data_IF_501621621272
#
_entry.id   IF_501621621272
#
_cell.length_a   1.000
_cell.length_b   1.000
_cell.length_c   1.000
_cell.angle_alpha   90.00
_cell.angle_beta   90.00
_cell.angle_gamma   90.00
#
_symmetry.space_group_name_H-M   'P 1'
#
loop_
_entity.id
_entity.type
_entity.pdbx_description
1 polymer ?
#
# COMPACT_ATOMS: atom_id res chain seq x y z
N UNK A 1 -15.36 -19.70 -8.45
CA UNK A 1 -13.54 -19.63 -8.88
C UNK A 1 -13.03 -19.59 -7.69
N UNK A 2 -11.68 -20.34 -7.78
CA UNK A 2 -11.06 -20.31 -5.84
C UNK A 2 -10.48 -19.13 -5.44
N UNK A 3 -10.39 -18.63 -5.00
CA UNK A 3 -9.36 -17.93 -3.86
C UNK A 3 -7.98 -18.73 -3.42
N UNK A 4 -8.02 -19.62 -4.06
CA UNK A 4 -6.55 -20.72 -3.55
C UNK A 4 -5.28 -20.13 -3.98
N UNK A 5 -5.11 -18.72 -4.85
CA UNK A 5 -3.87 -18.25 -4.95
C UNK A 5 -3.91 -17.03 -3.78
N UNK A 6 -4.94 -16.58 -3.72
CA UNK A 6 -4.51 -15.60 -2.12
C UNK A 6 -4.41 -16.07 -1.07
N UNK A 7 -5.30 -17.24 -0.81
CA UNK A 7 -5.12 -18.21 0.54
C UNK A 7 -3.74 -18.43 0.32
N UNK A 8 -2.81 -19.09 -0.11
CA UNK A 8 -1.78 -19.45 -0.30
C UNK A 8 -0.51 -18.47 -0.20
N UNK A 9 -0.77 -17.24 -0.97
CA UNK A 9 0.06 -16.27 -0.49
C UNK A 9 -0.46 -15.31 0.72
N UNK A 10 -1.40 -15.53 1.03
CA UNK A 10 -1.88 -14.57 2.87
C UNK A 10 -1.19 -15.73 3.62
N UNK A 11 -1.41 -17.06 3.62
CA UNK A 11 -0.56 -17.64 4.50
C UNK A 11 1.38 -17.22 4.24
N UNK A 12 1.47 -17.41 3.50
CA UNK A 12 3.07 -16.93 2.93
C UNK A 12 3.94 -15.70 3.81
N UNK A 13 2.68 -14.82 3.61
CA UNK A 13 2.97 -13.10 4.11
C UNK A 13 2.93 -13.62 5.62
N UNK A 14 2.39 -14.51 6.29
CA UNK A 14 1.94 -14.38 8.04
C UNK A 14 3.20 -15.02 8.43
N UNK A 15 3.70 -16.16 7.44
CA UNK A 15 4.90 -16.60 7.84
C UNK A 15 6.55 -15.84 7.45
N UNK A 16 6.31 -14.78 6.90
CA UNK A 16 7.58 -14.01 6.69
C UNK A 16 7.78 -13.05 7.83
N UNK A 17 8.80 -13.14 8.24
CA UNK A 17 9.94 -12.48 9.51
C UNK A 17 10.04 -10.87 9.35
N UNK A 18 9.72 -10.46 8.30
CA UNK A 18 9.69 -8.89 7.81
C UNK A 18 8.64 -8.39 8.20
N UNK A 19 7.22 -9.18 8.46
CA UNK A 19 6.01 -8.20 8.93
C UNK A 19 5.60 -8.39 10.52
N UNK A 20 5.69 -7.23 10.61
CA UNK A 20 4.79 -6.95 12.00
C UNK A 20 3.76 -7.91 12.48
N UNK A 21 4.21 -8.78 13.57
CA UNK A 21 3.13 -9.87 13.83
C UNK A 21 2.04 -9.63 14.45
N UNK A 22 2.06 -8.05 15.09
CA UNK A 22 1.26 -7.04 15.86
C UNK A 22 0.17 -7.16 14.89
N UNK A 23 0.28 -6.81 13.64
CA UNK A 23 -0.90 -6.74 12.93
C UNK A 23 -1.68 -7.98 11.90
N UNK A 24 -1.06 -9.29 12.56
CA UNK A 24 -1.66 -10.07 11.91
C UNK A 24 -2.99 -10.64 12.42
N UNK A 25 -3.95 -10.12 13.82
CA UNK A 25 -4.96 -10.06 13.84
C UNK A 25 -6.03 -9.17 13.32
N UNK A 26 -5.13 -8.10 12.75
CA UNK A 26 -5.84 -7.46 11.32
C UNK A 26 -5.95 -7.67 10.22
N UNK A 27 -5.08 -8.14 10.21
CA UNK A 27 -4.80 -9.08 8.43
C UNK A 27 -5.66 -10.44 8.37
N UNK A 28 -5.80 -10.87 9.42
CA UNK A 28 -6.46 -12.17 9.22
C UNK A 28 -8.16 -11.94 9.48
N UNK A 29 -8.47 -10.86 10.31
CA UNK A 29 -9.65 -10.44 10.25
C UNK A 29 -10.52 -9.90 8.74
N UNK A 30 -9.08 -9.04 8.04
CA UNK A 30 -9.80 -8.10 7.29
C UNK A 30 -9.56 -9.88 5.95
N UNK A 31 -8.80 -10.66 5.87
CA UNK A 31 -8.53 -11.78 4.82
C UNK A 31 -9.94 -12.63 5.35
N UNK A 32 -10.37 -13.16 6.56
CA UNK A 32 -11.28 -13.68 6.79
C UNK A 32 -12.71 -13.13 5.98
N UNK A 33 -12.98 -12.22 6.34
CA UNK A 33 -13.90 -11.18 5.21
C UNK A 33 -13.89 -10.88 3.78
N UNK A 34 -12.51 -10.51 3.40
CA UNK A 34 -12.80 -10.52 2.27
C UNK A 34 -12.90 -11.94 1.34
N UNK A 35 -12.56 -13.39 2.28
CA UNK A 35 -13.20 -14.39 1.59
C UNK A 35 -14.76 -14.35 1.71
N UNK A 36 -14.96 -14.10 2.64
CA UNK A 36 -16.64 -14.09 2.67
C UNK A 36 -17.75 -13.51 1.65
N UNK A 37 -16.91 -12.28 1.05
CA UNK A 37 -17.33 -11.48 0.10
C UNK A 37 -17.27 -11.66 -0.83
N UNK A 38 -15.85 -12.26 -1.30
CA UNK A 38 -15.17 -12.27 -2.58
C UNK A 38 -14.71 -11.14 -3.18
N UNK A 39 -14.33 -10.98 -4.60
CA UNK A 39 -14.36 -9.87 -5.79
C UNK A 39 -15.40 -9.30 -6.16
N UNK A 40 -15.72 -8.23 -5.98
CA UNK A 40 -16.93 -8.02 -6.72
C UNK A 40 -17.18 -8.49 -8.06
N UNK A 41 -18.46 -8.21 -8.23
CA UNK A 41 -18.98 -8.61 -9.78
C UNK A 41 -20.14 -7.52 -10.40
N UNK A 42 -20.18 -8.01 -11.68
CA UNK A 42 -20.63 -7.39 -12.86
C UNK A 42 -22.53 -6.82 -11.86
N UNK A 43 -22.60 -7.78 -11.05
CA UNK A 43 -24.21 -7.83 -10.49
C UNK A 43 -24.45 -6.41 -9.10
N UNK A 44 -23.29 -6.11 -8.71
CA UNK A 44 -22.86 -5.12 -7.79
C UNK A 44 -22.73 -3.83 -8.58
N UNK A 45 -23.94 -2.86 -8.37
CA UNK A 45 -24.29 -1.31 -8.83
C UNK A 45 -22.58 -0.52 -9.18
N UNK A 46 -22.09 -0.55 -8.64
CA UNK A 46 -20.73 0.16 -8.87
C UNK A 46 -19.25 -0.26 -9.57
N UNK A 47 -20.03 -1.88 -9.78
CA UNK A 47 -19.18 -2.78 -10.29
C UNK A 47 -19.41 -3.01 -11.79
N UNK A 48 -21.14 -2.88 -12.45
CA UNK A 48 -21.74 -3.34 -13.33
C UNK A 48 -20.99 -3.40 -14.59
N UNK A 49 -19.92 -2.07 -14.88
CA UNK A 49 -19.28 -1.59 -15.97
C UNK A 49 -17.92 -2.34 -16.05
N UNK A 50 -17.12 -3.07 -15.22
CA UNK A 50 -16.14 -3.64 -14.83
C UNK A 50 -15.61 -5.22 -14.69
N UNK A 51 -15.34 -4.97 -15.30
CA UNK A 51 -14.53 -6.86 -15.78
C UNK A 51 -13.27 -7.29 -14.78
N UNK A 52 -13.55 -7.86 -13.68
CA UNK A 52 -12.42 -8.20 -12.95
C UNK A 52 -12.02 -9.87 -12.72
N UNK A 53 -12.40 -10.24 -13.71
CA UNK A 53 -12.30 -11.82 -14.34
C UNK A 53 -10.78 -11.98 -14.06
N UNK A 54 -9.81 -11.12 -14.78
CA UNK A 54 -8.56 -11.34 -15.12
C UNK A 54 -7.66 -11.21 -13.45
N UNK A 55 -8.21 -10.69 -12.65
CA UNK A 55 -7.89 -10.88 -11.05
C UNK A 55 -7.98 -11.75 -10.30
N UNK A 56 -9.27 -13.12 -11.27
CA UNK A 56 -9.29 -14.19 -10.25
C UNK A 56 -8.62 -15.35 -11.31
N UNK A 57 -8.27 -15.32 -13.10
CA UNK A 57 -7.59 -15.99 -13.37
C UNK A 57 -6.01 -16.29 -12.91
N UNK A 58 -5.69 -15.07 -12.97
CA UNK A 58 -4.37 -14.45 -13.04
C UNK A 58 -3.81 -14.82 -11.75
N UNK A 59 -2.08 -15.56 -11.53
CA UNK A 59 -1.44 -15.85 -10.43
C UNK A 59 -0.66 -15.03 -10.22
N UNK A 60 -1.37 -13.74 -8.37
CA UNK A 60 -0.27 -12.94 -8.16
C UNK A 60 0.73 -13.28 -7.16
N UNK A 61 2.14 -12.93 -7.09
CA UNK A 61 2.68 -13.38 -5.88
C UNK A 61 2.55 -12.12 -5.40
N UNK A 62 2.65 -12.32 -4.20
CA UNK A 62 3.34 -10.99 -3.17
C UNK A 62 4.19 -10.20 -3.33
N UNK A 63 4.42 -9.22 -3.83
CA UNK A 63 5.94 -8.29 -3.49
C UNK A 63 6.80 -8.33 -2.40
N UNK A 64 8.17 -8.56 -2.87
CA UNK A 64 9.19 -9.03 -1.86
C UNK A 64 10.04 -7.33 -1.84
N UNK A 65 11.11 -7.55 -0.73
CA UNK A 65 12.13 -6.66 -1.01
C UNK A 65 12.94 -6.72 -1.97
N UNK A 66 12.89 -7.99 -2.38
CA UNK A 66 13.75 -8.18 -3.59
C UNK A 66 13.09 -8.10 -4.79
N UNK A 67 12.11 -7.85 -4.78
CA UNK A 67 11.31 -6.84 -6.07
C UNK A 67 11.52 -5.33 -6.23
N UNK A 68 12.20 -4.63 -4.83
CA UNK A 68 12.68 -3.34 -4.87
C UNK A 68 13.64 -3.60 -6.51
N UNK A 69 13.85 -2.08 -6.71
CA UNK A 69 14.80 -2.24 -8.13
C UNK A 69 16.37 -2.64 -7.42
N UNK A 70 16.42 -3.46 -8.25
CA UNK A 70 18.06 -3.37 -8.36
C UNK A 70 19.15 -2.22 -9.20
N UNK A 71 18.40 -1.66 -9.66
CA UNK A 71 18.55 -0.08 -10.17
C UNK A 71 17.76 0.77 -9.92
N UNK A 72 18.45 1.82 -9.61
CA UNK A 72 17.49 3.37 -9.11
C UNK A 72 16.78 3.50 -10.62
N UNK A 73 15.06 3.48 -10.51
CA UNK A 73 14.19 3.76 -11.50
C UNK A 73 14.73 5.02 -11.95
N UNK A 74 14.74 5.09 -13.45
CA UNK A 74 14.95 6.68 -13.86
C UNK A 74 12.77 7.41 -14.15
N UNK A 75 12.78 8.16 -13.05
CA UNK A 75 11.52 9.15 -13.28
C UNK A 75 11.82 10.04 -13.99
N UNK A 76 12.63 10.50 -14.61
CA UNK A 76 12.99 11.88 -15.32
C UNK A 76 11.68 12.28 -15.81
N UNK A 77 10.91 11.43 -16.97
CA UNK A 77 9.88 11.66 -17.61
C UNK A 77 8.39 11.73 -16.65
N UNK A 78 8.41 11.64 -15.19
CA UNK A 78 7.64 11.85 -14.03
C UNK A 78 7.80 13.15 -13.68
N UNK A 79 9.26 13.86 -13.39
CA UNK A 79 9.15 14.83 -12.98
C UNK A 79 8.56 16.27 -13.39
N UNK A 80 8.17 16.29 -12.06
CA UNK A 80 7.03 18.29 -11.97
C UNK A 80 7.93 19.05 -11.79
N UNK A 81 8.23 20.30 -12.12
CA UNK A 81 8.82 21.54 -11.25
C UNK A 81 7.73 22.23 -10.10
N UNK A 82 8.50 22.44 -8.96
CA UNK A 82 7.57 22.92 -8.37
C UNK A 82 7.00 21.86 -7.12
N UNK A 83 7.19 20.94 -7.36
CA UNK A 83 6.75 19.61 -6.80
C UNK A 83 7.99 18.45 -5.97
N UNK A 84 7.99 18.20 -4.50
CA UNK A 84 8.33 17.10 -4.03
C UNK A 84 8.20 16.23 -4.30
N UNK A 85 8.74 14.99 -4.46
CA UNK A 85 8.18 13.78 -4.57
C UNK A 85 8.67 12.62 -3.85
N UNK A 86 7.63 11.90 -3.51
CA UNK A 86 8.35 10.76 -2.69
C UNK A 86 7.50 9.33 -3.72
N UNK A 87 7.86 8.78 -3.90
CA UNK A 87 8.57 7.84 -4.64
C UNK A 87 8.31 6.40 -4.59
N UNK A 88 7.60 5.76 -4.43
CA UNK A 88 7.02 4.54 -4.19
C UNK A 88 6.80 3.25 -5.39
N UNK A 89 8.08 2.34 -5.50
CA UNK A 89 8.52 1.36 -6.26
C UNK A 89 7.85 -0.11 -6.15
N UNK A 90 7.01 -0.78 -6.90
CA UNK A 90 6.63 -2.06 -6.56
C UNK A 90 6.15 -2.24 -5.02
N UNK A 91 5.34 -1.34 -4.19
CA UNK A 91 5.12 -1.19 -2.35
C UNK A 91 6.45 -0.75 -2.19
N UNK A 92 7.12 -1.00 -2.27
CA UNK A 92 8.19 -0.15 -1.78
C UNK A 92 8.74 1.13 -1.48
N UNK A 93 9.13 1.68 -0.36
CA UNK A 93 9.83 3.39 -0.62
C UNK A 93 11.28 3.36 -0.90
N UNK A 94 11.15 4.25 -1.87
CA UNK A 94 12.09 4.39 -2.25
C UNK A 94 13.10 6.21 -2.09
N UNK A 95 14.16 6.16 -0.83
CA UNK A 95 14.77 7.25 -0.56
C UNK A 95 15.49 7.51 -1.08
N UNK A 96 16.23 7.44 -1.96
CA UNK A 96 17.59 7.74 -2.98
C UNK A 96 16.83 8.89 -4.00
N UNK A 97 16.19 8.33 -4.60
CA UNK A 97 14.61 9.19 -5.37
C UNK A 97 13.40 10.01 -5.14
N UNK A 98 13.44 9.92 -3.92
CA UNK A 98 12.60 10.95 -2.86
C UNK A 98 12.83 12.00 -2.41
N UNK A 99 12.14 13.36 -2.26
CA UNK A 99 12.69 13.94 -1.72
C UNK A 99 11.35 14.75 -0.87
N UNK A 100 11.43 14.97 0.58
CA UNK A 100 10.52 15.32 1.43
C UNK A 100 10.52 16.89 1.73
N UNK A 101 9.62 17.89 1.86
CA UNK A 101 9.78 19.15 2.19
C UNK A 101 10.05 19.24 3.37
N UNK A 102 10.27 20.26 3.88
CA UNK A 102 10.71 21.45 4.80
C UNK A 102 9.37 20.85 5.81
N UNK A 103 9.71 20.44 7.08
CA UNK A 103 8.41 20.43 8.01
C UNK A 103 7.33 19.13 7.98
N UNK A 104 7.85 18.71 7.05
CA UNK A 104 6.97 17.03 6.77
C UNK A 104 7.85 16.07 7.72
N UNK A 105 7.80 15.24 8.34
CA UNK A 105 8.33 14.32 8.94
C UNK A 105 7.66 12.83 7.90
N UNK A 106 8.72 12.21 7.47
CA UNK A 106 8.33 10.38 6.40
C UNK A 106 8.64 9.44 7.64
N UNK A 107 7.83 8.70 7.93
CA UNK A 107 8.00 6.97 8.44
C UNK A 107 7.86 6.13 8.10
N UNK A 108 8.39 5.12 7.97
CA UNK A 108 8.29 3.91 7.22
C UNK A 108 8.47 2.72 7.99
N UNK A 109 8.71 1.27 7.12
CA UNK A 109 8.55 0.34 7.93
C UNK A 109 8.76 0.43 9.40
N UNK A 110 8.95 -0.44 10.35
CA UNK A 110 8.53 -0.23 11.80
C UNK A 110 8.01 0.90 12.36
N UNK A 111 8.78 2.19 12.20
CA UNK A 111 7.82 3.67 12.89
C UNK A 111 7.01 3.34 12.54
N UNK A 112 6.27 3.46 11.46
CA UNK A 112 5.10 3.02 10.46
C UNK A 112 4.22 2.49 11.40
N UNK A 113 4.28 1.05 11.43
CA UNK A 113 4.01 0.17 12.19
C UNK A 113 3.51 0.32 13.75
N UNK A 114 4.45 1.31 14.45
CA UNK A 114 4.58 1.13 15.74
C UNK A 114 2.96 2.60 16.24
N UNK A 115 3.19 3.10 15.08
CA UNK A 115 2.35 4.09 15.20
C UNK A 115 0.29 4.04 14.56
N UNK A 116 0.71 2.60 13.59
CA UNK A 116 -0.82 2.76 13.24
C UNK A 116 -1.51 1.14 14.01
N UNK A 117 -0.76 0.43 14.93
CA UNK A 117 -1.17 -0.25 16.05
C UNK A 117 -2.47 0.06 16.64
N UNK A 118 -2.64 1.37 16.79
CA UNK A 118 -3.58 2.27 17.75
C UNK A 118 -4.73 2.88 16.82
N UNK A 119 -4.46 2.93 15.09
CA UNK A 119 -5.58 3.99 14.33
C UNK A 119 -5.73 2.88 13.31
N UNK A 120 -5.88 1.54 13.33
CA UNK A 120 -6.19 1.12 12.03
C UNK A 120 -8.17 0.67 12.16
N UNK A 121 -8.60 1.75 12.47
CA UNK A 121 -10.05 1.87 12.19
C UNK A 121 -10.70 1.72 11.23
N UNK A 122 -10.87 0.33 10.48
CA UNK A 122 -11.58 -0.14 8.94
C UNK A 122 -12.63 0.17 9.17
N UNK A 123 -13.45 1.58 8.44
CA UNK A 123 -14.50 1.24 7.86
C UNK A 123 -14.29 0.33 6.52
N UNK A 124 -14.13 -1.22 6.87
CA UNK A 124 -13.94 -1.74 5.52
C UNK A 124 -15.21 -1.54 4.81
N UNK A 125 -15.44 -1.04 3.76
CA UNK A 125 -16.32 -0.86 3.15
C UNK A 125 -16.57 -1.85 1.68
N UNK A 126 -15.16 -1.89 0.91
CA UNK A 126 -14.63 -2.56 -0.17
C UNK A 126 -14.00 -3.99 -0.04
N UNK A 127 -14.27 -4.60 -0.69
CA UNK A 127 -13.25 -6.21 -1.34
C UNK A 127 -12.21 -5.59 -0.86
N UNK A 128 -11.63 -4.61 -1.86
CA UNK A 128 -10.09 -4.12 -2.10
C UNK A 128 -9.44 -3.34 -0.89
N UNK A 129 -10.26 -2.61 -0.07
CA UNK A 129 -10.04 -1.88 1.14
C UNK A 129 -9.19 -3.56 2.02
N UNK A 130 -10.66 -4.26 2.14
CA UNK A 130 -10.00 -5.74 3.15
C UNK A 130 -8.68 -6.50 1.88
N UNK A 131 -8.88 -6.87 0.80
CA UNK A 131 -7.62 -6.90 0.72
C UNK A 131 -6.38 -6.37 1.26
N UNK A 132 -6.73 -4.91 0.49
CA UNK A 132 -5.44 -4.39 0.79
C UNK A 132 -4.90 -4.26 2.47
N UNK A 133 -5.89 -4.16 3.46
CA UNK A 133 -5.67 -4.59 4.67
C UNK A 133 -5.17 -5.98 4.62
N UNK A 134 -5.53 -7.04 4.59
CA UNK A 134 -4.85 -7.97 4.48
C UNK A 134 -3.11 -8.35 3.66
N UNK A 135 -3.13 -7.93 2.74
CA UNK A 135 -1.92 -7.93 2.27
C UNK A 135 -0.96 -6.77 2.21
N UNK A 136 -1.06 -5.73 3.58
CA UNK A 136 -0.51 -4.35 3.76
C UNK A 136 0.56 -4.75 3.89
N UNK A 137 1.94 -4.40 3.48
CA UNK A 137 3.20 -5.07 3.42
C UNK A 137 4.39 -4.01 4.08
N UNK A 138 3.50 -2.46 3.15
CA UNK A 138 4.77 -1.44 3.47
C UNK A 138 4.11 -0.54 3.74
N UNK A 139 4.13 0.62 4.18
CA UNK A 139 3.16 1.99 4.42
C UNK A 139 4.38 3.11 4.33
N UNK A 140 3.74 4.55 4.08
CA UNK A 140 4.26 5.70 4.23
C UNK A 140 3.30 6.26 4.99
N UNK A 141 3.81 6.99 6.56
CA UNK A 141 3.10 7.88 7.10
C UNK A 141 4.18 9.38 6.81
N UNK A 142 3.25 10.46 6.52
CA UNK A 142 3.37 11.88 6.33
C UNK A 142 3.06 12.53 7.39
N UNK A 143 3.90 12.85 8.27
CA UNK A 143 3.25 14.11 9.53
C UNK A 143 3.35 15.39 9.39
N UNK A 144 2.34 15.95 9.47
CA UNK A 144 2.89 17.90 9.29
C UNK A 144 2.62 18.24 10.76
N UNK A 145 3.37 18.71 11.49
CA UNK A 145 3.26 19.11 12.84
C UNK A 145 2.19 20.45 13.35
N UNK A 146 1.90 20.43 14.39
CA UNK A 146 0.99 21.88 14.63
C UNK A 146 2.13 23.31 14.22
N UNK A 147 0.74 23.99 13.82
CA UNK A 147 1.57 25.34 12.65
C UNK A 147 2.48 25.25 12.27
N UNK A 148 2.44 24.28 11.66
CA UNK A 148 3.72 24.12 10.07
C UNK A 148 3.28 24.26 8.98
N UNK A 149 3.78 25.16 8.39
CA UNK A 149 3.05 25.84 6.73
C UNK A 149 3.73 24.94 6.09
N UNK A 150 3.58 24.01 5.32
CA UNK A 150 4.56 23.02 4.12
C UNK A 150 4.08 24.01 2.83
N UNK A 151 4.97 24.73 2.27
CA UNK A 151 5.29 25.42 1.28
C UNK A 151 5.13 25.42 0.11
N UNK A 152 5.50 23.56 0.06
CA UNK A 152 5.25 23.07 -1.83
C UNK A 152 4.79 21.70 -1.69
N UNK A 153 3.80 21.88 -2.60
CA UNK A 153 3.05 20.18 -2.43
C UNK A 153 3.86 19.19 -2.66
N UNK A 154 3.34 18.08 -2.17
CA UNK A 154 3.96 16.55 -2.18
C UNK A 154 2.98 15.65 -3.28
N UNK A 155 3.88 15.26 -3.65
CA UNK A 155 3.54 14.35 -5.06
C UNK A 155 3.61 12.83 -4.09
N UNK A 156 2.93 11.66 -4.25
CA UNK A 156 3.32 10.27 -4.18
C UNK A 156 3.31 9.60 -5.45
N UNK A 157 4.01 9.17 -6.06
CA UNK A 157 4.41 8.82 -7.46
C UNK A 157 4.20 6.84 -6.67
N UNK A 158 3.69 6.40 -7.53
CA UNK A 158 3.36 5.22 -7.59
C UNK A 158 3.98 4.46 -8.80
N UNK A 159 4.63 3.57 -8.85
CA UNK A 159 5.93 2.88 -10.34
C UNK A 159 5.37 1.24 -9.80
N UNK A 160 5.02 0.70 -10.80
CA UNK A 160 4.91 -0.89 -10.72
C UNK A 160 5.56 -1.09 -12.27
N UNK A 161 6.40 -1.88 -12.06
CA UNK A 161 7.17 -2.28 -13.23
C UNK A 161 7.86 -4.05 -12.81
N UNK A 162 7.86 -4.48 -13.72
CA UNK A 162 8.63 -5.71 -13.48
C UNK A 162 7.41 -6.89 -14.19
N UNK A 163 8.68 -8.41 -14.86
CA UNK A 163 7.92 -9.18 -15.83
C UNK A 163 7.11 -10.22 -14.95
N UNK A 164 7.09 -10.09 -13.54
CA UNK A 164 6.30 -11.07 -12.88
C UNK A 164 4.76 -10.35 -12.63
N UNK A 165 4.02 -10.83 -12.45
CA UNK A 165 2.78 -10.71 -11.82
C UNK A 165 3.22 -10.24 -10.53
N UNK A 166 2.98 -9.53 -9.72
CA UNK A 166 2.97 -9.04 -8.41
C UNK A 166 1.75 -8.37 -7.93
N UNK A 167 1.85 -8.94 -6.37
CA UNK A 167 0.71 -7.87 -5.81
C UNK A 167 1.38 -7.07 -4.77
N UNK A 168 0.71 -5.94 -5.04
CA UNK A 168 1.42 -4.36 -4.68
C UNK A 168 0.51 -4.02 -3.55
N UNK A 169 0.85 -3.58 -2.15
CA UNK A 169 -0.72 -2.98 -0.96
C UNK A 169 -0.12 -2.54 -0.07
N UNK A 170 0.48 -1.11 -0.74
CA UNK A 170 1.16 -0.06 0.21
C UNK A 170 0.45 0.82 0.54
N UNK A 171 0.34 1.36 1.69
CA UNK A 171 -0.55 2.41 2.53
C UNK A 171 -0.23 3.71 2.44
N UNK A 172 -0.25 4.83 2.27
CA UNK A 172 -0.29 5.75 2.71
C UNK A 172 -1.07 6.61 4.17
N UNK A 173 -0.29 6.77 4.40
CA UNK A 173 -1.49 7.49 6.10
C UNK A 173 -0.53 9.18 6.20
N UNK A 174 -1.28 10.10 6.21
CA UNK A 174 -1.35 11.71 6.45
C UNK A 174 -1.74 12.16 7.33
N UNK A 175 -1.17 12.25 8.46
CA UNK A 175 -1.62 13.71 9.23
C UNK A 175 -1.14 14.41 9.79
N UNK A 176 -2.02 15.84 9.61
CA UNK A 176 -1.86 17.25 9.64
C UNK A 176 -2.43 17.32 10.98
N UNK A 177 -1.53 18.23 11.28
CA UNK A 177 -1.88 18.80 13.35
C UNK A 177 -2.65 19.87 12.43
N UNK A 178 -3.12 20.12 13.49
CA UNK A 178 -3.77 21.72 13.88
C UNK A 178 -3.24 23.01 13.57
N UNK A 179 -3.77 24.15 12.67
CA UNK A 179 -2.95 24.89 11.95
C UNK A 179 -1.81 24.86 10.88
N UNK A 180 -2.10 23.83 10.40
CA UNK A 180 -1.02 23.51 9.14
C UNK A 180 -1.81 23.46 8.41
#
# INVERSE_FOLDING_TARGET
MSLTNFQNEFQKLLDRKYFSPELHPVRKDAFSKFEAIGFPTQKWENWRFTNLSALKENHYLISEVKDAPQKTPDISNYKIEGLQTIVIYNGHFQQDISSVPEGVQLLTGSEYNELKNNQLNHSEKSPFDLLNTAFMDSGVCLIVGKNTIVGTPVRILFISDGDSSIMVNPRLHIDIESGS
#
